data_IF_741704995268
#
_entry.id   IF_741704995268
#
_cell.length_a   1.000
_cell.length_b   1.000
_cell.length_c   1.000
_cell.angle_alpha   90.00
_cell.angle_beta   90.00
_cell.angle_gamma   90.00
#
_symmetry.space_group_name_H-M   'P 1'
#
loop_
_entity.id
_entity.type
_entity.pdbx_description
1 polymer ?
#
# COMPACT_ATOMS: atom_id res chain seq x y z
N UNK A 1 -3.51 2.48 14.12
CA UNK A 1 -3.61 3.80 13.39
C UNK A 1 -4.71 4.82 14.12
N UNK A 2 -4.02 5.77 13.92
CA UNK A 2 -4.93 7.15 14.31
C UNK A 2 -5.69 7.27 12.53
N UNK A 3 -6.88 7.00 12.76
CA UNK A 3 -7.75 7.62 11.69
C UNK A 3 -8.10 8.64 12.12
N UNK A 4 -7.45 9.39 11.24
CA UNK A 4 -8.61 10.98 10.73
C UNK A 4 -9.69 10.63 9.75
N UNK A 5 -10.69 11.15 10.83
CA UNK A 5 -12.10 10.72 9.84
C UNK A 5 -13.04 12.39 10.25
N UNK A 6 -13.37 12.91 8.83
CA UNK A 6 -13.75 14.04 8.68
C UNK A 6 -14.99 13.94 8.06
N UNK A 7 -15.91 14.96 7.69
CA UNK A 7 -17.20 15.11 6.94
C UNK A 7 -16.78 15.57 5.70
N UNK A 8 -17.84 15.40 4.46
CA UNK A 8 -17.78 15.59 3.14
C UNK A 8 -17.50 17.37 2.98
N UNK A 9 -17.84 18.17 4.18
CA UNK A 9 -18.12 19.73 4.31
C UNK A 9 -16.52 19.99 4.59
N UNK A 10 -16.30 19.53 5.37
CA UNK A 10 -14.51 19.83 5.83
C UNK A 10 -13.86 19.18 4.93
N UNK A 11 -13.76 18.28 4.52
CA UNK A 11 -12.63 17.67 3.39
C UNK A 11 -12.79 18.63 2.10
N UNK A 12 -13.81 19.36 1.82
CA UNK A 12 -14.19 20.28 0.46
C UNK A 12 -13.05 20.89 1.04
N UNK A 13 -13.44 21.76 1.81
CA UNK A 13 -12.99 23.60 2.22
C UNK A 13 -11.06 23.11 2.37
N UNK A 14 -10.87 22.07 2.70
CA UNK A 14 -9.15 21.87 2.78
C UNK A 14 -8.70 20.76 2.36
N UNK A 15 -9.17 20.25 0.91
CA UNK A 15 -8.68 19.47 0.04
C UNK A 15 -7.23 19.55 -0.53
N UNK A 16 -7.04 20.88 -0.95
CA UNK A 16 -5.53 21.10 -0.84
C UNK A 16 -4.93 20.22 0.04
N UNK A 17 -5.33 21.53 1.28
CA UNK A 17 -4.12 20.60 2.16
C UNK A 17 -3.84 19.13 3.04
N UNK A 18 -5.33 18.69 2.46
CA UNK A 18 -5.07 17.09 2.77
C UNK A 18 -5.11 16.23 1.23
N UNK A 19 -4.65 16.73 0.35
CA UNK A 19 -3.72 15.76 -1.01
C UNK A 19 -2.54 16.12 -0.21
N UNK A 20 -1.96 17.39 0.81
CA UNK A 20 -0.51 17.56 0.90
C UNK A 20 0.00 16.34 1.90
N UNK A 21 -1.18 16.35 2.61
CA UNK A 21 -1.31 15.13 4.23
C UNK A 21 -0.98 14.03 3.67
N UNK A 22 -2.08 13.31 3.09
CA UNK A 22 -1.60 12.15 2.57
C UNK A 22 -0.65 11.82 1.91
N UNK A 23 -0.04 12.60 1.13
CA UNK A 23 1.06 12.23 0.40
C UNK A 23 2.53 12.48 1.15
N UNK A 24 2.64 13.24 2.22
CA UNK A 24 3.56 13.63 3.03
C UNK A 24 3.79 12.70 4.42
N UNK A 25 2.60 11.90 4.87
CA UNK A 25 2.39 11.34 6.00
C UNK A 25 2.15 9.71 5.87
N UNK A 26 1.73 9.65 4.56
CA UNK A 26 1.40 8.29 4.16
C UNK A 26 0.42 7.52 5.04
N UNK A 27 -0.67 7.94 5.00
CA UNK A 27 -1.78 7.79 6.28
C UNK A 27 -2.90 8.40 5.45
N UNK A 28 -3.84 7.75 5.33
CA UNK A 28 -5.30 7.66 5.08
C UNK A 28 -6.32 8.35 5.74
N UNK A 29 -7.24 9.16 5.07
CA UNK A 29 -8.35 10.01 5.58
C UNK A 29 -9.78 9.46 5.45
N UNK A 30 -10.53 9.13 6.26
CA UNK A 30 -11.83 8.34 5.80
C UNK A 30 -12.94 10.10 5.58
N UNK A 31 -13.31 9.71 4.91
CA UNK A 31 -14.46 11.02 4.75
C UNK A 31 -15.88 10.63 5.02
N UNK A 32 -16.46 10.27 6.08
CA UNK A 32 -17.89 9.88 5.99
C UNK A 32 -18.92 11.31 6.40
N UNK A 33 -20.19 10.55 5.43
CA UNK A 33 -21.31 11.68 5.39
C UNK A 33 -22.43 11.06 6.35
N UNK A 34 -23.17 11.42 6.98
CA UNK A 34 -24.74 11.12 7.03
C UNK A 34 -25.59 10.67 6.03
N UNK A 35 -25.26 11.17 4.61
CA UNK A 35 -25.58 10.34 3.66
C UNK A 35 -25.35 9.13 2.84
N UNK A 36 -26.22 7.94 3.27
CA UNK A 36 -25.66 6.68 2.54
C UNK A 36 -25.01 6.78 1.23
N UNK A 37 -24.06 5.80 0.92
CA UNK A 37 -23.02 6.05 -0.32
C UNK A 37 -22.23 7.08 -0.04
N UNK A 38 -21.81 8.63 0.42
CA UNK A 38 -21.44 9.33 0.20
C UNK A 38 -19.88 9.31 1.27
N UNK A 39 -19.65 7.78 1.64
CA UNK A 39 -18.22 7.64 2.45
C UNK A 39 -17.54 7.43 1.06
N UNK A 40 -16.03 7.90 1.83
CA UNK A 40 -14.70 7.81 0.97
C UNK A 40 -13.39 7.59 1.49
N UNK A 41 -12.75 6.89 0.92
CA UNK A 41 -10.77 6.92 1.92
C UNK A 41 -10.41 8.29 0.87
N UNK A 42 -9.69 9.16 1.03
CA UNK A 42 -8.81 9.77 0.97
C UNK A 42 -7.47 8.72 0.99
N UNK A 43 -6.44 9.05 -0.01
CA UNK A 43 -5.06 7.95 0.14
C UNK A 43 -4.44 8.77 -0.94
N UNK A 44 -2.41 8.47 -0.52
CA UNK A 44 -1.83 9.28 -1.46
C UNK A 44 -1.89 8.20 -2.77
N UNK A 45 -1.46 8.61 -3.85
CA UNK A 45 -1.23 7.91 -5.12
C UNK A 45 -0.15 6.98 -5.21
N UNK A 46 0.74 7.26 -4.55
CA UNK A 46 1.62 6.15 -5.06
C UNK A 46 1.16 5.31 -4.08
N UNK A 47 0.53 5.53 -2.75
CA UNK A 47 0.47 4.64 -1.48
C UNK A 47 -0.73 3.53 -2.55
N UNK A 48 -1.60 3.91 -3.06
CA UNK A 48 -2.54 3.86 -3.59
C UNK A 48 -1.98 2.46 -4.88
N UNK A 49 -1.30 2.94 -5.64
CA UNK A 49 -0.46 1.75 -6.63
C UNK A 49 0.33 1.01 -5.91
N UNK A 50 1.33 0.94 -4.88
CA UNK A 50 1.62 0.37 -3.86
C UNK A 50 1.15 -0.86 -3.44
N UNK A 51 -0.46 -0.42 -2.95
CA UNK A 51 -1.41 -1.33 -2.30
C UNK A 51 -2.18 -2.26 -3.63
N UNK A 52 -2.11 -1.84 -4.90
CA UNK A 52 -2.62 -2.54 -6.26
C UNK A 52 -1.28 -3.39 -6.60
N UNK A 53 -0.02 -3.10 -6.33
CA UNK A 53 1.29 -3.91 -6.77
C UNK A 53 1.09 -4.94 -6.16
N UNK A 54 0.95 -4.29 -4.41
CA UNK A 54 0.77 -5.80 -3.58
C UNK A 54 -0.18 -6.83 -3.79
N UNK A 55 -1.28 -6.49 -3.72
CA UNK A 55 -1.99 -7.39 -3.99
C UNK A 55 -2.19 -7.99 -5.32
N UNK A 56 -1.53 -7.49 -6.33
CA UNK A 56 -0.81 -8.32 -7.65
C UNK A 56 0.08 -9.29 -7.53
N UNK A 57 1.19 -8.89 -6.43
CA UNK A 57 2.03 -9.97 -6.20
C UNK A 57 1.79 -10.91 -5.61
N UNK A 58 0.39 -10.75 -4.70
CA UNK A 58 0.60 -11.65 -3.02
C UNK A 58 -0.87 -12.36 -4.15
N UNK A 59 -1.76 -12.04 -5.50
CA UNK A 59 -2.61 -12.98 -5.84
C UNK A 59 -2.02 -14.04 -6.87
N UNK A 60 -0.73 -13.41 -7.56
CA UNK A 60 0.22 -14.58 -8.39
C UNK A 60 0.88 -15.33 -7.88
N UNK A 61 0.90 -15.02 -6.52
CA UNK A 61 1.81 -16.35 -5.77
C UNK A 61 3.33 -15.75 -5.85
N UNK A 62 4.02 -14.67 -6.48
CA UNK A 62 5.17 -13.79 -6.13
C UNK A 62 5.36 -13.70 -4.96
N UNK A 63 4.58 -13.15 -3.98
CA UNK A 63 5.08 -12.77 -2.20
C UNK A 63 5.26 -14.17 -1.42
N UNK A 64 4.10 -15.51 -1.86
CA UNK A 64 4.73 -16.53 -1.23
C UNK A 64 6.23 -17.29 -1.37
N UNK A 65 6.70 -16.98 -2.67
CA UNK A 65 8.14 -17.10 -3.43
C UNK A 65 8.86 -16.63 -2.48
N UNK A 66 8.87 -14.99 -2.25
CA UNK A 66 9.68 -14.09 -1.48
C UNK A 66 9.65 -14.39 -0.32
N UNK A 67 8.58 -14.78 0.79
CA UNK A 67 8.51 -15.28 2.07
C UNK A 67 9.59 -16.86 2.29
N UNK A 68 9.11 -17.34 1.15
CA UNK A 68 9.88 -18.80 1.64
C UNK A 68 11.42 -18.43 1.12
N UNK A 69 11.63 -17.82 0.75
CA UNK A 69 13.30 -17.30 0.59
C UNK A 69 13.64 -16.28 1.81
N UNK A 70 12.49 -15.37 2.37
CA UNK A 70 13.12 -14.57 3.67
C UNK A 70 12.94 -15.51 5.16
N UNK A 71 12.68 -16.47 4.87
CA UNK A 71 13.35 -17.85 5.85
C UNK A 71 14.08 -19.00 5.51
N UNK A 72 14.51 -18.69 4.43
CA UNK A 72 15.58 -19.90 4.24
C UNK A 72 16.78 -18.98 4.13
N UNK A 73 17.32 -19.86 5.51
CA UNK A 73 18.83 -19.76 6.09
C UNK A 73 19.56 -20.23 6.08
N UNK A 74 19.73 -21.09 4.18
CA UNK A 74 20.98 -21.32 3.27
C UNK A 74 22.23 -20.80 3.12
N UNK A 75 21.70 -19.64 4.02
CA UNK A 75 23.24 -18.38 3.68
C UNK A 75 23.28 -17.68 2.25
N UNK A 76 24.23 -17.45 1.91
CA UNK A 76 24.48 -16.64 0.45
C UNK A 76 25.25 -17.56 -0.66
N UNK A 77 24.91 -17.73 -1.44
CA UNK A 77 25.48 -18.44 -2.66
C UNK A 77 26.49 -17.73 -3.69
N UNK A 78 28.02 -18.15 -4.16
CA UNK A 78 28.29 -17.05 -5.29
C UNK A 78 27.74 -17.26 -6.03
N UNK A 79 27.44 -15.79 -7.05
CA UNK A 79 26.36 -16.13 -8.10
C UNK A 79 27.59 -17.07 -9.37
N UNK A 80 28.69 -16.96 -9.20
CA UNK A 80 29.46 -18.02 -9.96
C UNK A 80 29.41 -19.53 -10.23
N UNK A 81 28.76 -19.83 -8.92
CA UNK A 81 28.46 -20.98 -8.15
C UNK A 81 26.42 -21.13 -8.47
N UNK A 82 26.06 -20.37 -9.18
CA UNK A 82 24.74 -20.56 -9.21
C UNK A 82 24.28 -21.39 -10.74
N UNK A 83 23.58 -22.59 -11.04
CA UNK A 83 23.26 -23.34 -11.54
C UNK A 83 22.41 -22.43 -12.43
N UNK A 84 22.32 -21.55 -13.13
CA UNK A 84 21.42 -20.99 -13.65
C UNK A 84 20.20 -21.68 -15.03
N UNK A 85 20.60 -22.36 -15.13
CA UNK A 85 20.05 -23.42 -16.10
C UNK A 85 18.95 -24.82 -15.25
N UNK A 86 19.33 -24.99 -14.39
CA UNK A 86 18.36 -25.61 -13.03
C UNK A 86 17.47 -24.55 -12.28
N UNK A 87 17.04 -23.57 -12.34
CA UNK A 87 16.28 -22.33 -11.78
C UNK A 87 15.11 -22.25 -12.34
#
# INVERSE_FOLDING_TARGET
>A
MANTTMNPSTARKNFYQLLKEVNENHTEIEIISDRSGNNAVLIGLEDWRAIQETLFLEQTGTLDKVRDREKDDSGFTNIDDIDWEAL
#
